data_IF_358131089832
#
_entry.id   IF_358131089832
#
_cell.length_a   1.000
_cell.length_b   1.000
_cell.length_c   1.000
_cell.angle_alpha   90.00
_cell.angle_beta   90.00
_cell.angle_gamma   90.00
#
_symmetry.space_group_name_H-M   'P 1'
#
loop_
_entity.id
_entity.type
_entity.pdbx_description
1 polymer ?
#
# COMPACT_ATOMS: atom_id res chain seq x y z
N UNK A 1 23.55 -11.07 -13.52
CA UNK A 1 24.46 -9.85 -12.98
C UNK A 1 26.00 -10.29 -12.64
N UNK A 2 26.65 -9.69 -12.73
CA UNK A 2 28.31 -9.87 -12.06
C UNK A 2 28.28 -9.71 -10.76
N UNK A 3 29.09 -10.63 -9.93
CA UNK A 3 29.36 -10.50 -8.63
C UNK A 3 30.72 -9.67 -8.63
N UNK A 4 31.42 -8.65 -8.13
CA UNK A 4 32.71 -8.28 -7.74
C UNK A 4 32.92 -8.11 -7.04
N UNK A 5 33.92 -9.22 -6.79
CA UNK A 5 35.05 -9.58 -5.67
C UNK A 5 35.87 -8.56 -5.08
N UNK A 6 35.00 -7.61 -4.26
CA UNK A 6 36.30 -6.87 -3.60
C UNK A 6 36.98 -7.44 -2.27
N UNK A 7 38.35 -7.78 -2.47
CA UNK A 7 39.05 -8.44 -1.87
C UNK A 7 39.98 -7.95 -0.86
N UNK A 8 38.98 -7.37 -0.11
CA UNK A 8 39.86 -6.88 1.40
C UNK A 8 40.48 -7.25 1.89
N UNK A 9 42.12 -7.57 1.67
CA UNK A 9 42.97 -8.09 2.34
C UNK A 9 43.29 -7.50 3.59
N UNK A 10 42.62 -7.80 4.73
CA UNK A 10 42.77 -7.30 6.08
C UNK A 10 44.35 -7.89 6.58
N UNK A 11 45.27 -6.99 6.13
CA UNK A 11 46.82 -7.24 6.99
C UNK A 11 46.69 -7.62 8.40
N UNK A 12 46.30 -8.84 8.73
CA UNK A 12 46.61 -8.98 10.45
C UNK A 12 48.10 -8.59 11.15
N UNK A 13 47.96 -8.12 11.65
CA UNK A 13 49.74 -7.09 12.32
C UNK A 13 50.02 -8.55 12.46
N UNK A 14 51.58 -8.77 11.87
CA UNK A 14 52.60 -9.82 12.63
C UNK A 14 52.71 -10.23 13.77
N UNK A 15 52.77 -10.86 14.14
CA UNK A 15 52.96 -11.34 15.46
C UNK A 15 54.27 -10.42 16.08
N UNK A 16 54.14 -10.03 16.76
CA UNK A 16 54.88 -9.32 17.67
C UNK A 16 55.60 -10.36 18.80
N UNK A 17 57.16 -10.45 18.54
CA UNK A 17 57.80 -11.56 18.91
C UNK A 17 57.54 -11.98 20.45
N UNK A 18 56.85 -13.44 20.69
CA UNK A 18 56.91 -13.83 21.77
C UNK A 18 57.95 -13.63 23.05
N UNK A 19 58.02 -13.12 23.76
CA UNK A 19 58.70 -13.23 25.29
C UNK A 19 57.93 -14.26 25.85
N UNK A 20 58.47 -15.18 25.22
CA UNK A 20 58.13 -16.47 25.64
C UNK A 20 59.15 -16.47 27.22
N UNK A 21 58.85 -16.52 28.48
CA UNK A 21 59.50 -17.21 29.36
C UNK A 21 60.08 -15.98 30.49
N UNK A 22 59.57 -15.26 31.30
CA UNK A 22 59.57 -15.08 32.50
C UNK A 22 59.54 -15.98 33.45
N UNK A 23 60.86 -17.20 32.95
CA UNK A 23 61.22 -18.20 33.68
C UNK A 23 62.59 -16.81 34.76
N UNK A 24 61.85 -17.39 36.30
CA UNK A 24 62.58 -16.61 37.31
C UNK A 24 64.08 -15.69 37.22
N UNK A 25 63.35 -14.73 37.44
CA UNK A 25 64.51 -13.98 36.67
C UNK A 25 65.86 -14.25 37.96
N UNK A 26 66.48 -14.83 37.88
CA UNK A 26 68.05 -15.02 38.68
C UNK A 26 68.80 -14.16 38.31
N UNK A 27 69.22 -13.48 39.56
CA UNK A 27 70.11 -12.10 39.76
C UNK A 27 71.88 -13.26 39.74
N UNK A 28 72.23 -13.38 38.48
CA UNK A 28 73.07 -13.98 38.79
C UNK A 28 74.67 -13.65 39.06
N UNK A 29 74.48 -12.44 39.80
CA UNK A 29 75.43 -11.63 40.06
C UNK A 29 75.39 -10.97 40.60
N UNK A 30 74.64 -10.77 41.72
CA UNK A 30 74.87 -9.99 43.44
C UNK A 30 75.98 -9.79 43.67
N UNK A 31 76.92 -10.80 44.03
CA UNK A 31 78.22 -10.75 44.38
C UNK A 31 79.16 -9.79 43.66
N UNK A 32 78.97 -9.77 42.27
CA UNK A 32 79.85 -9.20 41.46
C UNK A 32 79.91 -7.26 41.55
N UNK A 33 78.48 -7.42 41.98
CA UNK A 33 77.92 -5.83 42.64
C UNK A 33 78.31 -5.41 43.52
N UNK A 34 78.20 -6.24 44.48
CA UNK A 34 78.78 -5.60 45.89
C UNK A 34 80.40 -5.77 45.90
N UNK A 35 81.37 -5.99 45.06
CA UNK A 35 82.68 -6.11 44.77
C UNK A 35 83.18 -5.01 44.12
N UNK A 36 82.71 -4.11 43.09
CA UNK A 36 81.87 -3.07 42.43
C UNK A 36 81.55 -2.08 43.40
N UNK A 37 80.96 -2.00 44.17
CA UNK A 37 80.12 -0.89 45.02
C UNK A 37 81.86 -0.76 46.16
N UNK A 38 82.49 -1.76 46.87
CA UNK A 38 83.28 -1.35 47.49
C UNK A 38 84.40 -1.20 46.77
N UNK A 39 84.99 -1.11 45.87
CA UNK A 39 85.82 -0.99 45.03
C UNK A 39 86.21 0.46 44.74
N UNK A 40 85.17 0.45 43.78
CA UNK A 40 84.89 1.92 43.34
C UNK A 40 84.21 2.97 43.88
N UNK A 41 82.99 2.34 44.76
CA UNK A 41 82.51 3.44 45.83
C UNK A 41 82.80 3.61 47.08
N UNK A 42 84.03 2.89 47.46
CA UNK A 42 84.55 3.11 48.64
C UNK A 42 83.41 2.75 50.17
N UNK A 43 82.50 1.85 49.53
CA UNK A 43 81.63 1.64 50.29
C UNK A 43 82.27 0.25 51.81
N UNK A 44 81.43 0.53 52.86
CA UNK A 44 81.91 -1.04 53.27
C UNK A 44 80.86 -1.77 53.01
N UNK A 45 81.51 -3.14 53.56
CA UNK A 45 81.22 -4.21 53.54
C UNK A 45 79.61 -4.56 53.52
N UNK A 46 79.07 -4.57 54.72
CA UNK A 46 77.89 -4.32 55.21
C UNK A 46 77.12 -3.46 54.11
N UNK A 47 77.11 -1.93 54.00
CA UNK A 47 76.73 -1.22 53.26
C UNK A 47 76.45 -1.43 51.54
N UNK A 48 77.25 -2.27 51.01
CA UNK A 48 77.16 -2.42 49.79
C UNK A 48 76.54 -3.78 49.51
N UNK A 49 76.31 -4.67 51.47
CA UNK A 49 75.50 -5.49 51.14
C UNK A 49 73.60 -5.30 50.86
N UNK A 50 73.51 -4.20 51.97
CA UNK A 50 72.44 -4.09 52.06
C UNK A 50 72.10 -2.70 50.95
N UNK A 51 73.01 -2.34 49.94
CA UNK A 51 72.43 -1.87 48.70
C UNK A 51 72.17 -2.98 47.72
N UNK A 52 72.74 -3.62 47.71
CA UNK A 52 72.26 -4.70 46.67
C UNK A 52 70.91 -5.50 47.04
N UNK A 53 70.91 -6.02 48.45
CA UNK A 53 70.04 -6.36 48.91
C UNK A 53 68.79 -5.70 48.49
N UNK A 54 68.87 -4.12 48.77
CA UNK A 54 67.38 -3.69 48.13
C UNK A 54 67.32 -3.35 46.79
N UNK A 55 68.13 -3.14 46.00
CA UNK A 55 68.17 -3.10 44.33
C UNK A 55 67.95 -4.40 44.21
N UNK A 56 68.30 -5.49 44.60
CA UNK A 56 67.48 -7.11 44.59
C UNK A 56 65.74 -6.67 44.48
N UNK A 57 65.40 -6.48 45.61
CA UNK A 57 64.24 -6.70 46.24
C UNK A 57 63.36 -5.30 45.66
N UNK A 58 63.70 -4.42 45.26
CA UNK A 58 63.29 -3.34 44.18
C UNK A 58 62.56 -3.83 42.89
N UNK A 59 63.98 -4.85 42.45
CA UNK A 59 63.72 -5.17 40.83
C UNK A 59 62.87 -6.95 40.91
N UNK A 60 62.99 -7.51 41.90
CA UNK A 60 62.34 -8.53 42.12
C UNK A 60 60.37 -7.77 42.63
N UNK A 61 60.33 -6.68 43.23
CA UNK A 61 58.76 -5.74 43.30
C UNK A 61 58.41 -5.72 41.87
N UNK A 62 59.36 -4.50 40.72
CA UNK A 62 59.10 -4.38 39.80
C UNK A 62 58.79 -5.40 38.92
N UNK A 63 59.29 -6.30 38.68
CA UNK A 63 59.44 -7.45 37.87
C UNK A 63 58.45 -8.32 38.12
N UNK A 64 57.59 -8.10 39.42
CA UNK A 64 56.28 -8.66 39.91
C UNK A 64 55.09 -7.80 39.65
N UNK A 65 54.84 -6.53 39.96
CA UNK A 65 54.45 -5.32 39.27
C UNK A 65 53.94 -5.32 37.78
N UNK A 66 54.81 -5.19 37.21
CA UNK A 66 55.12 -5.48 35.68
C UNK A 66 54.46 -6.32 34.71
N UNK A 67 54.69 -7.83 36.03
CA UNK A 67 54.38 -8.94 35.63
C UNK A 67 52.59 -9.40 35.97
N UNK A 68 52.13 -8.56 36.65
CA UNK A 68 50.73 -8.52 37.14
C UNK A 68 49.80 -7.59 36.00
N UNK A 69 50.41 -6.55 35.36
CA UNK A 69 50.05 -5.53 34.47
C UNK A 69 50.28 -6.37 33.09
N UNK A 70 51.39 -7.46 32.61
CA UNK A 70 51.38 -8.02 31.66
C UNK A 70 50.45 -8.69 31.56
N UNK A 71 49.21 -8.74 30.88
CA UNK A 71 48.00 -9.66 30.45
C UNK A 71 48.91 -11.45 30.39
N UNK A 72 48.58 -12.29 31.64
CA UNK A 72 49.10 -13.57 31.32
C UNK A 72 48.52 -13.94 29.68
N UNK A 73 49.15 -14.37 28.99
CA UNK A 73 49.07 -14.72 27.15
C UNK A 73 47.70 -15.87 27.44
N UNK A 74 47.69 -16.66 28.45
CA UNK A 74 46.39 -16.90 28.94
C UNK A 74 44.95 -16.87 29.32
N UNK A 75 44.67 -15.21 29.70
CA UNK A 75 44.08 -14.18 30.12
C UNK A 75 43.34 -13.83 28.35
N UNK A 76 44.84 -13.41 27.57
CA UNK A 76 44.23 -13.05 26.00
C UNK A 76 44.24 -13.78 25.03
N UNK A 77 44.52 -15.50 25.47
CA UNK A 77 43.78 -16.42 24.72
C UNK A 77 42.13 -16.48 25.40
N UNK A 78 42.00 -16.61 26.28
CA UNK A 78 40.33 -16.99 26.94
C UNK A 78 39.34 -15.74 26.22
N UNK A 79 39.89 -14.40 26.52
CA UNK A 79 39.22 -13.45 26.01
C UNK A 79 38.90 -13.35 24.27
N UNK A 80 40.46 -13.81 23.96
CA UNK A 80 40.07 -14.13 22.08
C UNK A 80 39.12 -15.17 21.90
N UNK A 81 39.39 -16.56 22.30
CA UNK A 81 38.21 -17.51 22.14
C UNK A 81 37.14 -17.25 22.58
N UNK A 82 36.35 -16.19 23.43
CA UNK A 82 35.25 -15.59 24.21
C UNK A 82 34.51 -14.86 22.92
N UNK A 83 35.60 -14.04 22.63
CA UNK A 83 35.31 -12.91 21.44
C UNK A 83 34.75 -14.06 20.18
N UNK A 84 35.43 -14.72 20.17
CA UNK A 84 35.15 -16.01 18.70
C UNK A 84 33.60 -16.47 19.11
N UNK A 85 33.35 -16.72 20.29
CA UNK A 85 32.33 -17.45 20.38
C UNK A 85 31.40 -16.71 20.63
N UNK A 86 31.35 -15.44 20.42
CA UNK A 86 30.23 -14.47 20.51
C UNK A 86 29.47 -13.93 19.70
N UNK A 87 31.11 -13.78 18.37
CA UNK A 87 30.72 -13.41 17.31
C UNK A 87 30.13 -14.56 16.80
N UNK A 88 30.26 -15.40 16.16
CA UNK A 88 29.69 -17.15 16.24
C UNK A 88 28.14 -16.99 16.61
N UNK A 89 27.89 -16.50 17.70
CA UNK A 89 26.55 -16.36 17.98
C UNK A 89 25.43 -15.50 17.35
N UNK A 90 26.32 -14.11 17.52
CA UNK A 90 26.21 -12.81 16.63
C UNK A 90 25.62 -13.41 15.43
N UNK A 91 26.10 -14.16 14.42
CA UNK A 91 26.32 -14.19 13.30
C UNK A 91 25.16 -15.12 12.98
N UNK A 92 25.01 -16.25 14.09
CA UNK A 92 23.68 -17.29 14.22
C UNK A 92 22.26 -16.32 14.44
N UNK A 93 22.21 -15.66 15.43
CA UNK A 93 21.16 -14.86 15.48
C UNK A 93 20.58 -14.16 14.28
N UNK A 94 21.82 -13.43 13.50
CA UNK A 94 22.15 -12.60 12.64
C UNK A 94 21.06 -13.72 11.72
N UNK A 95 21.61 -14.55 10.98
CA UNK A 95 21.05 -15.16 9.79
C UNK A 95 19.69 -15.82 9.93
N UNK A 96 20.03 -16.66 11.69
CA UNK A 96 18.17 -16.44 11.86
C UNK A 96 17.13 -15.25 11.45
N UNK A 97 17.53 -14.29 12.40
CA UNK A 97 16.85 -13.04 11.93
C UNK A 97 16.20 -12.84 11.04
N UNK A 98 17.07 -12.45 9.66
CA UNK A 98 17.21 -11.89 8.42
C UNK A 98 16.45 -13.55 7.45
N UNK A 99 16.38 -14.84 7.74
CA UNK A 99 15.47 -15.75 7.30
C UNK A 99 14.01 -15.59 8.12
N UNK A 100 14.23 -14.92 9.33
CA UNK A 100 12.70 -14.95 9.84
C UNK A 100 11.94 -13.93 9.01
N UNK A 101 12.66 -12.47 8.97
CA UNK A 101 12.00 -11.72 8.43
C UNK A 101 12.05 -11.59 6.85
N UNK A 102 12.92 -12.26 6.09
CA UNK A 102 12.99 -12.60 4.67
C UNK A 102 11.19 -13.73 4.73
N UNK A 103 11.02 -14.32 5.87
CA UNK A 103 9.73 -15.68 5.43
C UNK A 103 8.46 -14.57 5.95
N UNK A 104 8.26 -13.46 6.79
CA UNK A 104 7.74 -12.92 7.31
C UNK A 104 6.93 -11.90 6.09
N UNK A 105 8.68 -11.32 5.57
CA UNK A 105 7.43 -9.98 4.04
C UNK A 105 7.53 -11.32 3.19
N UNK A 106 7.98 -12.27 2.83
CA UNK A 106 7.31 -13.28 1.67
C UNK A 106 6.03 -13.63 2.48
N UNK A 107 5.34 -13.92 3.45
CA UNK A 107 3.89 -13.88 3.82
C UNK A 107 3.12 -13.20 3.67
N UNK A 108 3.63 -11.72 3.80
CA UNK A 108 2.53 -10.77 3.70
C UNK A 108 2.94 -10.12 2.55
N UNK A 109 3.78 -10.52 1.42
CA UNK A 109 3.64 -10.27 0.18
C UNK A 109 2.75 -10.82 -0.03
N UNK A 110 2.69 -12.65 0.01
CA UNK A 110 1.34 -13.38 -0.81
C UNK A 110 0.30 -12.72 -0.17
N UNK A 111 0.09 -12.35 1.07
CA UNK A 111 -1.07 -11.74 1.68
C UNK A 111 -2.05 -10.86 0.99
N UNK A 112 -1.23 -9.77 0.86
CA UNK A 112 -1.50 -8.10 0.40
C UNK A 112 -1.52 -8.72 -1.44
N UNK A 113 -0.76 -9.77 -2.23
CA UNK A 113 -1.03 -10.45 -3.41
C UNK A 113 -2.60 -10.67 -3.40
N UNK A 114 -2.73 -11.91 -2.69
CA UNK A 114 -4.14 -12.30 -2.56
C UNK A 114 -5.32 -11.03 -2.25
N UNK A 115 -4.92 -10.30 -1.62
CA UNK A 115 -6.11 -9.24 -1.42
C UNK A 115 -6.30 -8.63 -2.59
N UNK A 116 -5.25 -8.19 -2.88
CA UNK A 116 -5.40 -7.46 -4.46
C UNK A 116 -6.24 -8.46 -5.53
N UNK A 117 -6.01 -9.49 -5.38
CA UNK A 117 -6.50 -9.86 -6.68
C UNK A 117 -8.10 -10.46 -6.22
N UNK A 118 -8.32 -10.42 -5.13
CA UNK A 118 -9.72 -10.45 -4.78
C UNK A 118 -10.62 -9.38 -4.88
N UNK A 119 -9.73 -8.22 -4.62
CA UNK A 119 -10.39 -6.75 -4.54
C UNK A 119 -10.42 -6.55 -5.93
N UNK A 120 -9.53 -6.82 -7.00
CA UNK A 120 -9.91 -6.89 -8.48
C UNK A 120 -11.36 -7.46 -9.15
N UNK A 121 -11.17 -8.74 -8.64
CA UNK A 121 -12.32 -9.66 -8.98
C UNK A 121 -13.53 -9.06 -8.39
N UNK A 122 -13.94 -8.92 -7.39
CA UNK A 122 -14.57 -7.85 -6.65
C UNK A 122 -15.37 -6.80 -7.63
N UNK A 123 -14.42 -5.81 -7.24
CA UNK A 123 -14.58 -4.52 -8.71
C UNK A 123 -15.38 -4.71 -9.84
N UNK A 124 -14.54 -5.79 -10.94
CA UNK A 124 -15.27 -6.76 -11.76
C UNK A 124 -16.29 -7.04 -12.05
N UNK A 125 -17.47 -7.76 -10.68
CA UNK A 125 -18.22 -8.17 -10.61
C UNK A 125 -19.07 -6.91 -10.47
N UNK A 126 -18.78 -6.21 -9.26
CA UNK A 126 -19.42 -4.49 -9.08
C UNK A 126 -19.80 -4.15 -10.15
N UNK A 127 -18.99 -3.40 -11.14
CA UNK A 127 -19.05 -3.19 -12.17
C UNK A 127 -20.03 -3.53 -13.06
N UNK A 128 -19.51 -4.90 -13.26
CA UNK A 128 -20.24 -5.84 -14.75
C UNK A 128 -21.44 -5.92 -14.10
N UNK A 129 -22.48 -6.07 -12.63
CA UNK A 129 -23.73 -5.27 -11.75
C UNK A 129 -24.34 -4.46 -11.78
N UNK A 130 -23.37 -3.58 -11.93
CA UNK A 130 -24.27 -1.84 -12.02
C UNK A 130 -24.12 -1.70 -13.49
N UNK A 131 -23.53 -2.45 -14.44
CA UNK A 131 -23.52 -2.10 -15.61
C UNK A 131 -24.76 -3.07 -16.59
N UNK A 132 -24.99 -4.02 -15.54
CA UNK A 132 -26.02 -4.82 -16.46
C UNK A 132 -27.49 -4.24 -15.56
N UNK A 133 -27.44 -3.54 -14.64
CA UNK A 133 -28.47 -2.86 -13.60
C UNK A 133 -28.86 -1.48 -14.60
N UNK A 134 -27.34 -0.46 -14.78
CA UNK A 134 -28.07 0.62 -16.18
C UNK A 134 -28.60 0.11 -17.33
N UNK A 135 -28.52 -1.17 -18.03
CA UNK A 135 -28.80 -1.36 -19.25
C UNK A 135 -30.48 -1.98 -18.96
N UNK A 136 -30.69 -2.37 -17.85
CA UNK A 136 -31.82 -3.13 -17.44
C UNK A 136 -33.05 -1.32 -17.33
N UNK A 137 -32.52 -0.52 -16.58
CA UNK A 137 -32.99 0.49 -15.91
C UNK A 137 -32.84 1.01 -17.51
N UNK A 138 -32.41 1.39 -18.32
CA UNK A 138 -32.72 2.40 -19.79
C UNK A 138 -33.55 0.94 -20.55
N UNK A 139 -33.53 -0.47 -20.22
CA UNK A 139 -34.69 -0.67 -21.04
C UNK A 139 -36.02 -0.81 -20.66
N UNK A 140 -36.37 -0.48 -19.24
CA UNK A 140 -37.47 -0.48 -18.82
C UNK A 140 -37.92 1.39 -18.83
N UNK A 141 -37.54 2.13 -18.62
CA UNK A 141 -37.64 3.55 -18.86
C UNK A 141 -37.91 3.26 -20.43
N UNK A 142 -37.02 3.32 -21.82
CA UNK A 142 -37.65 2.94 -22.66
C UNK A 142 -38.87 2.31 -23.50
N UNK A 143 -39.48 1.51 -22.48
CA UNK A 143 -40.28 0.66 -22.46
C UNK A 143 -41.37 1.70 -21.82
N UNK A 144 -40.87 2.45 -20.52
CA UNK A 144 -42.29 3.49 -20.34
C UNK A 144 -42.08 3.86 -21.36
N UNK A 145 -41.37 4.69 -21.77
CA UNK A 145 -41.26 6.24 -22.94
C UNK A 145 -42.19 5.65 -24.05
N UNK A 146 -42.24 4.07 -24.53
CA UNK A 146 -42.76 3.63 -25.31
C UNK A 146 -44.42 3.31 -25.25
N UNK A 147 -44.55 3.40 -23.84
CA UNK A 147 -46.07 3.12 -23.39
C UNK A 147 -46.75 4.49 -23.38
N UNK A 148 -45.96 5.22 -22.70
CA UNK A 148 -46.47 6.50 -22.52
C UNK A 148 -46.64 7.53 -24.06
N UNK A 149 -45.69 6.82 -25.10
CA UNK A 149 -46.42 7.55 -26.30
C UNK A 149 -47.13 7.00 -26.88
N UNK A 150 -47.49 5.39 -26.37
CA UNK A 150 -48.46 5.18 -27.51
C UNK A 150 -50.07 5.30 -26.65
N UNK A 151 -50.00 5.69 -25.14
CA UNK A 151 -51.10 6.13 -24.54
C UNK A 151 -51.32 7.18 -24.82
N UNK A 152 -50.36 8.77 -25.55
CA UNK A 152 -50.90 9.60 -26.18
C UNK A 152 -51.54 9.66 -27.69
N UNK A 153 -50.84 8.85 -28.62
CA UNK A 153 -51.36 8.19 -29.63
C UNK A 153 -52.93 7.66 -29.54
N UNK A 154 -53.15 6.92 -28.90
CA UNK A 154 -54.17 6.38 -28.14
C UNK A 154 -55.40 7.81 -28.14
N UNK A 155 -55.00 8.79 -27.65
CA UNK A 155 -56.02 10.01 -26.56
C UNK A 155 -56.29 10.65 -28.09
N UNK A 156 -55.25 10.92 -28.82
CA UNK A 156 -54.92 11.63 -29.53
C UNK A 156 -55.95 11.16 -30.85
N UNK A 157 -56.36 10.08 -30.79
CA UNK A 157 -56.96 9.44 -32.05
C UNK A 157 -58.53 9.53 -31.75
N UNK A 158 -58.47 9.24 -30.14
CA UNK A 158 -60.00 8.88 -29.41
C UNK A 158 -60.58 10.47 -29.87
N UNK A 159 -59.54 11.56 -29.35
CA UNK A 159 -59.90 12.89 -29.68
C UNK A 159 -60.59 13.36 -31.36
N UNK A 160 -59.56 12.92 -32.50
CA UNK A 160 -59.70 13.02 -33.83
C UNK A 160 -61.36 12.24 -34.32
N UNK A 161 -61.40 11.01 -33.64
CA UNK A 161 -62.40 10.51 -33.73
C UNK A 161 -63.92 11.04 -33.18
N UNK A 162 -63.98 11.83 -32.03
CA UNK A 162 -64.69 12.68 -31.57
C UNK A 162 -64.88 14.13 -32.33
N UNK A 163 -63.64 14.70 -32.72
CA UNK A 163 -64.18 15.84 -33.82
C UNK A 163 -64.49 15.59 -34.76
N UNK A 164 -64.79 14.28 -35.40
CA UNK A 164 -64.91 14.03 -36.66
C UNK A 164 -66.53 13.93 -36.29
N UNK A 165 -66.75 12.99 -35.34
CA UNK A 165 -68.20 13.01 -34.60
C UNK A 165 -69.20 14.75 -34.44
N UNK A 166 -68.61 15.02 -33.93
CA UNK A 166 -68.86 16.63 -33.99
C UNK A 166 -69.06 17.38 -35.22
N UNK A 167 -68.22 17.29 -36.03
CA UNK A 167 -67.95 17.48 -37.74
C UNK A 167 -69.29 17.52 -38.44
N UNK A 168 -69.26 16.07 -38.04
CA UNK A 168 -70.69 15.17 -39.19
C UNK A 168 -71.91 15.58 -38.51
N UNK A 169 -72.44 15.38 -36.86
CA UNK A 169 -73.15 15.98 -36.26
C UNK A 169 -73.70 17.70 -36.82
N UNK A 170 -72.63 19.09 -36.70
CA UNK A 170 -72.67 19.93 -37.47
C UNK A 170 -73.56 19.90 -38.33
N UNK A 171 -72.38 18.82 -39.75
CA UNK A 171 -72.92 19.26 -40.80
C UNK A 171 -74.36 18.86 -41.46
N UNK A 172 -74.97 17.87 -40.83
CA UNK A 172 -76.34 17.12 -40.36
C UNK A 172 -77.44 18.30 -39.68
N UNK A 173 -77.03 18.62 -38.83
CA UNK A 173 -77.41 19.93 -38.42
C UNK A 173 -77.63 21.16 -39.60
N UNK A 174 -76.74 21.67 -40.60
CA UNK A 174 -76.77 22.26 -41.12
C UNK A 174 -77.42 21.87 -42.91
N UNK A 175 -77.35 20.64 -42.42
CA UNK A 175 -78.32 20.24 -44.29
C UNK A 175 -79.56 19.67 -43.39
N UNK A 176 -80.21 19.36 -42.13
CA UNK A 176 -81.26 19.75 -41.83
C UNK A 176 -81.74 21.01 -42.06
N UNK A 177 -81.16 22.03 -41.04
CA UNK A 177 -82.10 23.64 -41.95
C UNK A 177 -81.88 23.97 -42.67
N UNK A 178 -81.19 23.34 -44.16
CA UNK A 178 -81.45 23.97 -45.47
C UNK A 178 -82.62 23.00 -45.77
N UNK A 179 -83.06 21.91 -45.47
CA UNK A 179 -84.28 21.47 -46.34
C UNK A 179 -85.64 22.33 -45.57
N UNK A 180 -85.48 22.02 -44.46
CA UNK A 180 -86.22 23.12 -43.47
C UNK A 180 -86.37 24.32 -44.36
N UNK A 181 -85.35 24.66 -44.52
CA UNK A 181 -85.83 26.50 -45.45
C UNK A 181 -86.53 26.33 -46.57
N UNK A 182 -85.47 25.21 -47.34
CA UNK A 182 -86.44 24.57 -48.82
C UNK A 182 -88.20 24.48 -48.61
N UNK A 183 -88.23 23.60 -47.18
CA UNK A 183 -89.85 23.39 -47.49
C UNK A 183 -90.59 24.61 -47.24
N UNK A 184 -90.13 25.47 -46.49
CA UNK A 184 -90.45 26.73 -46.14
C UNK A 184 -90.48 27.55 -47.19
N UNK A 185 -89.99 27.65 -48.07
CA UNK A 185 -89.81 28.47 -49.67
C UNK A 185 -91.07 27.91 -50.24
N UNK A 186 -91.29 26.31 -50.58
CA UNK A 186 -92.15 25.61 -51.01
C UNK A 186 -93.59 26.08 -50.62
N UNK A 187 -93.59 25.96 -49.21
CA UNK A 187 -94.99 26.73 -48.43
C UNK A 187 -95.24 27.84 -48.85
N UNK A 188 -94.10 29.04 -48.90
CA UNK A 188 -94.58 30.27 -49.32
C UNK A 188 -94.85 30.30 -50.81
N UNK A 189 -94.55 30.27 -51.92
CA UNK A 189 -94.63 30.05 -52.77
C UNK A 189 -95.85 29.17 -53.60
N UNK A 190 -96.23 28.04 -52.62
CA UNK A 190 -97.09 27.43 -52.42
C UNK A 190 -99.12 28.23 -52.65
N UNK A 191 -98.63 29.03 -51.02
CA UNK A 191 -99.21 30.29 -50.52
C UNK A 191 -99.70 31.44 -51.58
N UNK A 192 -98.54 32.09 -51.76
CA UNK A 192 -98.67 33.39 -52.70
C UNK A 192 -99.39 32.56 -54.16
N UNK A 193 -99.00 31.52 -54.87
CA UNK A 193 -99.84 30.93 -56.09
C UNK A 193 -101.45 31.15 -55.90
N UNK A 194 -101.78 29.94 -54.47
CA UNK A 194 -102.97 29.82 -54.21
C UNK A 194 -104.12 30.85 -54.08
N UNK A 195 -103.53 32.16 -53.42
CA UNK A 195 -103.66 33.53 -53.21
C UNK A 195 -103.91 34.29 -54.18
N UNK A 196 -102.76 34.32 -55.45
CA UNK A 196 -103.59 34.56 -56.75
C UNK A 196 -104.69 33.62 -57.62
N UNK A 197 -104.54 32.90 -57.59
CA UNK A 197 -105.75 32.10 -57.93
C UNK A 197 -107.33 32.50 -57.53
N UNK A 198 -106.76 32.66 -56.44
CA UNK A 198 -108.18 32.98 -55.10
C UNK A 198 -108.60 34.57 -56.06
N UNK A 199 -107.76 35.42 -55.77
CA UNK A 199 -107.78 36.96 -56.22
C UNK A 199 -108.35 36.71 -57.90
N UNK A 200 -107.71 35.58 -58.94
CA UNK A 200 -108.62 35.93 -60.25
C UNK A 200 -109.77 35.52 -60.01
N UNK A 201 -110.19 34.37 -59.23
CA UNK A 201 -111.42 33.47 -58.92
C UNK A 201 -112.64 34.58 -58.46
N UNK A 202 -112.45 35.79 -57.66
CA UNK A 202 -113.06 36.59 -57.20
C UNK A 202 -113.47 37.55 -58.38
N UNK A 203 -112.47 37.71 -58.98
CA UNK A 203 -112.60 38.92 -60.37
C UNK A 203 -113.00 38.29 -61.62
N UNK A 204 -113.24 37.46 -61.94
CA UNK A 204 -114.04 36.47 -62.78
C UNK A 204 -115.77 36.21 -62.73
#
# INVERSE_FOLDING_TARGET
MRLVGLGFKRRFHSSLKTLSNFESVHIDNTSKYRQLLMEKGKFTEEQSNSIVGLMVEAMQGGVTHVSQDLAKRERLNQLSYQQRVDFAKLRDQLLCADSSEFHNLQNEYERVRTDLDKLRNKLREEITKANAGFKLDLSLEKGRIREESSHHDLQIKEIETKIDQEVNNMRMQIDSVKTQVMQWLIGVCTGTFALVLAYVRLLS
#
